data_IF_172416766407
#
_entry.id   IF_172416766407
#
_cell.length_a   1.000
_cell.length_b   1.000
_cell.length_c   1.000
_cell.angle_alpha   90.00
_cell.angle_beta   90.00
_cell.angle_gamma   90.00
#
_symmetry.space_group_name_H-M   'P 1'
#
loop_
_entity.id
_entity.type
_entity.pdbx_description
1 polymer ?
#
# COMPACT_ATOMS: atom_id res chain seq x y z
N UNK A 1 -43.77 -15.20 46.66
CA UNK A 1 -42.32 -14.32 45.98
C UNK A 1 -41.90 -15.38 44.64
N UNK A 2 -41.30 -15.07 43.30
CA UNK A 2 -41.09 -15.83 42.47
C UNK A 2 -39.53 -15.64 42.92
N UNK A 3 -38.83 -17.02 43.49
CA UNK A 3 -37.47 -17.13 43.28
C UNK A 3 -36.81 -17.18 41.84
N UNK A 4 -36.29 -15.96 41.42
CA UNK A 4 -35.45 -15.71 40.26
C UNK A 4 -33.86 -15.87 40.84
N UNK A 5 -33.65 -17.62 40.78
CA UNK A 5 -32.27 -17.46 41.00
C UNK A 5 -31.63 -16.54 40.09
N UNK A 6 -30.49 -15.89 40.52
CA UNK A 6 -29.62 -14.82 39.40
C UNK A 6 -29.00 -16.26 38.76
N UNK A 7 -29.29 -15.40 37.11
CA UNK A 7 -28.64 -15.72 35.99
C UNK A 7 -26.86 -16.14 36.05
N UNK A 8 -26.61 -16.98 36.30
CA UNK A 8 -25.06 -16.50 35.93
C UNK A 8 -24.10 -16.34 34.73
N UNK A 9 -24.08 -14.70 34.88
CA UNK A 9 -23.08 -14.41 33.27
C UNK A 9 -21.48 -15.19 33.31
N UNK A 10 -21.19 -15.94 33.70
CA UNK A 10 -19.72 -15.99 34.35
C UNK A 10 -19.48 -16.53 32.77
N UNK A 11 -18.50 -15.94 32.00
CA UNK A 11 -18.30 -16.77 30.91
C UNK A 11 -17.97 -18.33 31.11
N UNK A 12 -18.50 -18.98 29.79
CA UNK A 12 -18.49 -20.56 29.85
C UNK A 12 -17.26 -21.08 29.47
N UNK A 13 -16.28 -21.54 30.32
CA UNK A 13 -15.04 -22.50 30.15
C UNK A 13 -15.08 -23.13 28.59
N UNK A 14 -13.64 -23.16 28.20
CA UNK A 14 -13.54 -23.68 26.79
C UNK A 14 -13.70 -24.77 26.54
N UNK A 15 -13.78 -25.80 27.66
CA UNK A 15 -14.70 -26.93 27.57
C UNK A 15 -15.84 -27.51 28.01
N UNK A 16 -17.00 -26.52 27.62
CA UNK A 16 -18.33 -26.71 27.81
C UNK A 16 -18.91 -27.41 26.47
N UNK A 17 -20.33 -27.96 26.76
CA UNK A 17 -20.47 -28.88 25.89
C UNK A 17 -21.41 -28.26 25.13
N UNK A 18 -21.85 -26.83 24.75
CA UNK A 18 -22.61 -25.87 24.45
C UNK A 18 -21.39 -25.68 23.11
N UNK A 19 -19.90 -25.83 23.13
CA UNK A 19 -19.23 -25.78 22.15
C UNK A 19 -18.40 -26.85 21.40
N UNK A 20 -19.19 -28.19 21.68
CA UNK A 20 -18.31 -29.45 20.92
C UNK A 20 -19.37 -29.42 19.53
N UNK A 21 -19.64 -28.81 19.30
CA UNK A 21 -20.46 -29.28 17.53
C UNK A 21 -19.57 -27.75 17.07
N UNK A 22 -18.66 -26.80 17.88
CA UNK A 22 -18.07 -25.86 17.02
C UNK A 22 -16.62 -26.10 16.60
N UNK A 23 -16.08 -25.92 15.35
CA UNK A 23 -14.78 -25.77 14.74
C UNK A 23 -13.85 -25.74 15.55
N UNK A 24 -12.77 -26.83 16.11
CA UNK A 24 -11.74 -26.70 17.14
C UNK A 24 -10.58 -26.61 16.56
N UNK A 25 -9.62 -25.78 17.28
CA UNK A 25 -8.11 -25.63 16.64
C UNK A 25 -7.39 -25.78 18.15
N UNK A 26 -6.02 -26.02 17.65
CA UNK A 26 -5.00 -26.55 18.49
C UNK A 26 -4.18 -25.44 18.81
N UNK A 27 -4.18 -25.07 20.21
CA UNK A 27 -3.27 -23.47 21.23
C UNK A 27 -1.64 -24.12 20.72
N UNK A 28 -0.71 -23.27 19.80
CA UNK A 28 0.67 -23.21 19.79
C UNK A 28 1.46 -23.54 21.81
N UNK A 29 0.55 -22.86 21.85
CA UNK A 29 1.27 -22.04 23.69
C UNK A 29 1.10 -23.61 24.54
N UNK A 30 -0.24 -24.05 24.24
CA UNK A 30 -0.40 -25.04 26.13
C UNK A 30 -0.74 -26.48 25.22
N UNK A 31 -1.20 -26.53 23.59
CA UNK A 31 -1.44 -27.94 22.82
C UNK A 31 -2.58 -28.30 23.29
N UNK A 32 -3.86 -27.34 24.04
CA UNK A 32 -5.01 -27.46 24.02
C UNK A 32 -6.27 -27.20 23.04
N UNK A 33 -6.89 -27.91 22.56
CA UNK A 33 -8.11 -27.74 21.57
C UNK A 33 -9.27 -26.84 21.91
N UNK A 34 -9.23 -25.86 21.45
CA UNK A 34 -10.30 -24.59 21.80
C UNK A 34 -10.89 -24.12 20.27
N UNK A 35 -12.51 -24.08 20.70
CA UNK A 35 -13.48 -23.48 19.85
C UNK A 35 -12.60 -22.58 18.75
N UNK A 36 -12.76 -22.29 17.10
CA UNK A 36 -12.04 -21.68 16.41
C UNK A 36 -12.20 -20.29 16.68
N UNK A 37 -13.36 -19.75 16.83
CA UNK A 37 -13.54 -18.58 17.38
C UNK A 37 -13.29 -17.94 18.79
N UNK A 38 -12.92 -18.94 19.53
CA UNK A 38 -12.59 -18.39 20.82
C UNK A 38 -10.95 -18.66 20.82
N UNK A 39 -10.41 -19.49 19.93
CA UNK A 39 -8.59 -19.32 20.03
C UNK A 39 -7.43 -17.44 20.68
N UNK A 40 -8.34 -16.96 19.15
CA UNK A 40 -8.09 -15.49 19.38
C UNK A 40 -7.79 -14.94 21.43
N UNK A 41 -9.19 -15.24 21.83
CA UNK A 41 -9.39 -14.89 23.35
C UNK A 41 -8.44 -15.72 24.30
N UNK A 42 -8.44 -17.39 23.72
CA UNK A 42 -7.68 -17.67 25.09
C UNK A 42 -5.84 -17.70 24.59
N UNK A 43 -5.39 -17.51 23.31
CA UNK A 43 -4.00 -17.41 22.97
C UNK A 43 -3.63 -15.91 23.86
N UNK A 44 -4.37 -14.94 24.03
CA UNK A 44 -4.12 -13.86 24.67
C UNK A 44 -3.54 -14.64 26.73
N UNK A 45 -4.94 -14.85 27.41
CA UNK A 45 -4.45 -15.54 28.74
C UNK A 45 -3.15 -16.47 28.39
N UNK A 46 -3.34 -17.39 27.49
CA UNK A 46 -2.08 -18.69 27.94
C UNK A 46 -0.97 -18.07 28.03
N UNK A 47 -0.44 -16.81 27.03
CA UNK A 47 0.94 -16.62 27.07
C UNK A 47 1.47 -16.02 28.82
N UNK A 48 0.13 -15.69 29.13
CA UNK A 48 0.53 -15.38 30.50
C UNK A 48 0.77 -16.03 31.79
N UNK A 49 0.08 -17.31 31.26
CA UNK A 49 1.01 -18.02 32.31
C UNK A 49 2.13 -19.02 32.26
N UNK A 50 2.36 -18.76 31.42
CA UNK A 50 4.32 -19.01 30.78
C UNK A 50 4.96 -18.50 31.87
N UNK A 51 4.81 -17.55 32.04
CA UNK A 51 5.85 -16.24 32.44
C UNK A 51 6.26 -16.36 34.21
N UNK A 52 5.58 -17.64 34.67
CA UNK A 52 5.90 -17.35 36.15
C UNK A 52 6.76 -18.76 36.45
N UNK A 53 7.53 -19.85 36.09
CA UNK A 53 7.79 -20.60 36.30
C UNK A 53 9.03 -20.51 34.76
N UNK A 54 10.76 -20.20 34.60
CA UNK A 54 11.27 -20.30 35.59
C UNK A 54 12.52 -19.89 35.95
N UNK A 55 12.75 -19.21 37.11
CA UNK A 55 14.10 -18.73 37.13
C UNK A 55 14.65 -19.77 38.24
N UNK A 56 15.22 -20.44 37.96
CA UNK A 56 16.77 -20.57 39.02
C UNK A 56 17.96 -20.66 38.48
N UNK A 57 18.77 -20.30 38.89
CA UNK A 57 20.21 -20.19 39.10
C UNK A 57 20.97 -21.20 39.25
N UNK A 58 22.20 -21.87 38.81
CA UNK A 58 23.01 -22.66 39.52
C UNK A 58 24.48 -22.21 38.70
N UNK A 59 25.18 -20.93 39.16
CA UNK A 59 26.86 -21.10 38.92
C UNK A 59 27.35 -22.31 39.45
N UNK A 60 28.59 -22.72 38.33
CA UNK A 60 29.95 -23.89 39.24
C UNK A 60 31.00 -24.02 37.85
N UNK A 61 32.24 -23.24 38.34
CA UNK A 61 33.38 -23.75 38.44
C UNK A 61 33.87 -24.13 36.86
N UNK A 62 35.19 -23.09 37.08
CA UNK A 62 36.28 -22.64 36.16
C UNK A 62 37.02 -23.92 36.48
N UNK A 63 37.82 -24.78 35.59
CA UNK A 63 39.07 -25.17 35.15
C UNK A 63 39.80 -25.33 33.66
N UNK A 64 40.99 -24.98 33.96
CA UNK A 64 41.74 -24.70 32.28
C UNK A 64 42.49 -26.10 32.86
N UNK A 65 42.57 -26.05 30.79
CA UNK A 65 44.19 -27.30 30.97
C UNK A 65 44.68 -26.48 29.43
N UNK A 66 45.69 -26.68 29.06
CA UNK A 66 46.79 -26.00 28.54
C UNK A 66 47.21 -26.92 27.66
N UNK A 67 47.59 -27.03 26.29
CA UNK A 67 48.16 -27.61 25.31
C UNK A 67 48.68 -26.82 24.18
N UNK A 68 49.78 -26.26 23.94
CA UNK A 68 50.38 -25.56 23.07
C UNK A 68 51.13 -26.49 21.97
N UNK A 69 50.48 -26.51 20.59
CA UNK A 69 51.94 -26.41 19.31
C UNK A 69 51.09 -26.77 18.13
N UNK A 70 51.52 -25.57 17.05
CA UNK A 70 51.97 -25.82 15.65
C UNK A 70 51.19 -26.65 15.01
N UNK A 71 50.66 -25.96 14.10
CA UNK A 71 50.43 -26.53 12.19
C UNK A 71 49.29 -25.74 11.67
N UNK A 72 50.01 -25.10 10.59
CA UNK A 72 49.12 -24.20 9.27
C UNK A 72 48.23 -25.73 8.17
N UNK A 73 47.29 -25.32 8.78
CA UNK A 73 46.23 -26.39 7.82
C UNK A 73 44.94 -25.51 7.89
N UNK A 74 44.50 -25.14 6.60
CA UNK A 74 42.96 -24.75 6.89
C UNK A 74 41.96 -25.65 6.15
N UNK A 75 40.97 -25.93 7.05
CA UNK A 75 39.93 -26.47 6.26
C UNK A 75 38.80 -25.47 6.40
N UNK A 76 38.31 -25.33 5.15
CA UNK A 76 37.12 -24.80 5.01
C UNK A 76 35.62 -24.92 5.64
N UNK A 77 35.46 -24.33 6.81
CA UNK A 77 34.39 -24.74 7.29
C UNK A 77 32.83 -23.80 6.11
N UNK A 78 32.39 -24.22 5.36
CA UNK A 78 31.56 -24.06 5.26
C UNK A 78 29.61 -24.20 5.60
N UNK A 79 29.89 -23.27 6.77
CA UNK A 79 28.61 -23.31 7.49
C UNK A 79 27.10 -23.25 6.68
N UNK A 80 26.31 -24.53 6.66
CA UNK A 80 25.39 -24.84 6.31
C UNK A 80 24.53 -23.39 6.75
N UNK A 81 23.95 -22.51 5.84
CA UNK A 81 23.48 -21.31 5.84
C UNK A 81 21.73 -21.77 5.59
N UNK A 82 20.87 -21.26 6.59
CA UNK A 82 19.48 -21.68 6.27
C UNK A 82 19.14 -20.33 6.60
N UNK A 83 17.96 -20.23 5.20
CA UNK A 83 16.85 -19.15 5.13
C UNK A 83 15.92 -18.93 6.47
N UNK A 84 15.56 -17.84 6.33
CA UNK A 84 14.54 -17.34 7.66
C UNK A 84 13.61 -17.58 6.63
N UNK A 85 12.45 -17.80 7.35
CA UNK A 85 11.13 -18.32 6.38
C UNK A 85 10.32 -16.69 6.27
N UNK A 86 10.66 -16.01 7.33
CA UNK A 86 10.06 -14.24 7.00
C UNK A 86 10.62 -13.44 6.40
N UNK A 87 12.10 -12.96 6.34
CA UNK A 87 12.59 -12.36 5.56
C UNK A 87 13.44 -13.19 4.15
N UNK A 88 13.63 -14.20 4.64
CA UNK A 88 14.34 -15.03 3.24
C UNK A 88 15.64 -14.85 3.34
N UNK A 89 16.62 -14.09 4.66
CA UNK A 89 17.92 -14.09 4.47
C UNK A 89 18.61 -15.42 5.66
N UNK A 90 19.78 -15.53 4.52
CA UNK A 90 20.28 -16.56 5.09
C UNK A 90 21.18 -16.29 6.27
N UNK A 91 21.05 -17.27 7.13
CA UNK A 91 21.74 -17.21 8.90
C UNK A 91 22.50 -18.55 8.93
N UNK A 92 23.51 -18.47 9.82
CA UNK A 92 23.56 -19.60 10.48
C UNK A 92 22.81 -20.46 11.35
N UNK A 93 23.11 -21.10 11.86
CA UNK A 93 22.29 -22.18 12.50
C UNK A 93 21.97 -21.48 13.97
N UNK A 94 22.70 -21.08 14.41
CA UNK A 94 23.27 -20.28 15.83
C UNK A 94 22.42 -18.98 15.61
N UNK A 95 22.21 -18.07 14.80
CA UNK A 95 21.87 -16.86 14.59
C UNK A 95 20.60 -16.99 14.48
N UNK A 96 20.06 -18.05 13.35
CA UNK A 96 18.49 -18.25 12.84
C UNK A 96 17.70 -18.15 14.50
N UNK A 97 17.82 -18.69 15.19
CA UNK A 97 17.36 -18.88 16.71
C UNK A 97 17.17 -17.32 17.52
N UNK A 98 18.04 -16.32 16.98
CA UNK A 98 17.96 -15.32 17.84
C UNK A 98 17.32 -14.41 16.31
N UNK A 99 17.33 -14.74 15.86
CA UNK A 99 16.78 -13.83 14.24
C UNK A 99 15.15 -14.33 14.50
N UNK A 100 15.24 -15.30 14.62
CA UNK A 100 13.63 -15.84 14.57
C UNK A 100 12.77 -14.83 15.72
N UNK A 101 13.03 -15.03 16.71
CA UNK A 101 12.72 -13.96 17.68
C UNK A 101 12.44 -12.62 17.50
N UNK A 102 13.41 -11.70 16.71
CA UNK A 102 13.16 -10.30 16.04
C UNK A 102 11.80 -10.33 14.82
N UNK A 103 12.42 -11.04 13.72
CA UNK A 103 12.07 -11.19 12.33
C UNK A 103 10.29 -11.20 12.49
N UNK A 104 9.56 -11.51 13.45
CA UNK A 104 8.46 -11.99 13.25
C UNK A 104 7.49 -10.38 14.20
N UNK A 105 8.34 -9.51 15.25
CA UNK A 105 8.14 -8.34 16.09
C UNK A 105 8.72 -6.99 14.81
N UNK A 106 9.27 -6.81 14.20
CA UNK A 106 9.56 -5.81 13.08
C UNK A 106 8.76 -5.55 11.76
N UNK A 107 7.50 -5.38 12.07
CA UNK A 107 6.80 -4.53 10.86
C UNK A 107 7.37 -3.82 9.89
N UNK A 108 8.63 -3.52 9.42
CA UNK A 108 9.29 -3.24 8.34
C UNK A 108 9.52 -3.79 7.11
N UNK A 109 8.88 -3.74 6.06
CA UNK A 109 8.92 -3.61 4.58
C UNK A 109 10.64 -3.99 4.42
N UNK A 110 10.84 -5.07 3.60
CA UNK A 110 12.23 -5.02 2.82
C UNK A 110 12.41 -6.69 2.77
N UNK A 111 12.50 -6.83 1.25
CA UNK A 111 13.14 -8.01 0.76
C UNK A 111 12.00 -8.52 -0.70
N UNK A 112 12.47 -8.13 -1.93
CA UNK A 112 13.52 -8.09 -2.45
C UNK A 112 13.21 -7.47 -4.29
N UNK A 113 13.39 -6.96 -4.64
CA UNK A 113 14.03 -6.59 -5.79
C UNK A 113 15.68 -5.69 -6.02
N UNK A 114 16.24 -6.90 -6.71
CA UNK A 114 17.87 -6.12 -7.21
C UNK A 114 18.10 -5.19 -6.64
N UNK A 115 19.48 -5.70 -6.23
CA UNK A 115 20.27 -4.61 -5.18
C UNK A 115 20.82 -4.08 -6.47
N UNK A 116 20.13 -2.78 -6.83
CA UNK A 116 21.22 -1.18 -7.19
C UNK A 116 21.57 -0.86 -6.15
N UNK A 117 23.12 -0.84 -6.32
CA UNK A 117 23.76 0.71 -5.88
C UNK A 117 22.89 1.87 -5.16
N UNK A 118 22.77 1.94 -4.01
CA UNK A 118 22.29 3.11 -3.30
C UNK A 118 23.10 4.48 -3.63
N UNK A 119 23.31 4.52 -4.75
CA UNK A 119 24.24 6.00 -5.23
C UNK A 119 23.11 6.90 -4.46
N UNK A 120 23.40 7.04 -3.32
CA UNK A 120 22.50 8.79 -2.78
C UNK A 120 22.76 9.89 -3.81
N UNK A 121 22.12 9.74 -5.21
CA UNK A 121 21.32 10.41 -6.37
C UNK A 121 21.26 12.27 -5.44
N UNK A 122 21.88 12.67 -4.95
CA UNK A 122 21.79 14.15 -4.90
C UNK A 122 21.22 15.08 -6.21
N UNK A 123 19.90 15.14 -6.43
CA UNK A 123 19.37 15.80 -7.42
C UNK A 123 19.52 16.98 -6.60
N UNK A 124 20.10 18.04 -7.88
CA UNK A 124 19.91 19.71 -7.53
C UNK A 124 18.70 20.81 -7.76
N UNK A 125 18.01 19.92 -8.26
CA UNK A 125 16.37 20.30 -9.00
C UNK A 125 15.36 19.07 -9.54
N UNK A 126 14.16 19.75 -10.18
CA UNK A 126 13.38 18.94 -10.13
C UNK A 126 13.56 18.23 -11.75
N UNK A 127 14.13 18.96 -12.52
CA UNK A 127 14.48 18.86 -13.99
C UNK A 127 15.50 17.33 -14.02
N UNK A 128 16.42 17.84 -13.12
CA UNK A 128 17.08 16.52 -12.72
C UNK A 128 16.91 15.32 -12.12
N UNK A 129 15.68 15.53 -11.25
CA UNK A 129 14.94 14.20 -11.50
C UNK A 129 13.95 13.40 -12.63
N UNK A 130 13.82 14.44 -13.21
CA UNK A 130 12.95 13.97 -14.45
C UNK A 130 14.01 13.75 -15.60
N UNK A 131 15.48 14.23 -15.58
CA UNK A 131 16.72 12.96 -16.48
C UNK A 131 16.64 11.84 -16.03
N UNK A 132 16.36 11.74 -14.50
CA UNK A 132 16.90 10.48 -14.29
C UNK A 132 15.63 9.60 -14.56
N UNK A 133 14.98 9.86 -14.29
CA UNK A 133 13.78 8.85 -14.63
C UNK A 133 13.75 8.62 -16.28
N UNK A 134 13.60 9.61 -16.93
CA UNK A 134 13.49 9.84 -18.44
C UNK A 134 14.37 9.09 -19.05
N UNK A 135 16.02 8.24 -18.49
CA UNK A 135 17.30 7.38 -18.82
C UNK A 135 16.69 5.93 -18.40
N UNK A 136 15.61 5.72 -17.28
CA UNK A 136 15.42 4.53 -17.02
C UNK A 136 13.82 3.81 -18.18
N UNK A 137 13.56 5.46 -18.51
CA UNK A 137 13.00 4.21 -19.63
C UNK A 137 13.04 4.00 -21.02
N UNK A 138 12.89 2.47 -21.12
CA UNK A 138 13.58 1.21 -21.69
C UNK A 138 13.04 1.36 -23.27
N UNK A 139 14.33 1.78 -24.24
CA UNK A 139 13.87 2.26 -25.44
C UNK A 139 13.54 1.12 -26.57
N UNK A 140 13.70 -0.12 -26.19
CA UNK A 140 13.72 -1.08 -26.75
C UNK A 140 12.95 -1.72 -26.58
N UNK A 141 11.68 -1.56 -25.71
CA UNK A 141 10.51 -1.63 -25.43
C UNK A 141 9.33 -0.76 -26.24
N UNK A 142 8.44 -0.95 -26.94
CA UNK A 142 7.43 0.39 -26.65
C UNK A 142 6.22 -0.02 -27.14
N UNK A 143 5.37 0.64 -26.54
CA UNK A 143 3.76 0.02 -26.96
C UNK A 143 3.09 1.32 -28.33
N UNK A 144 2.36 0.79 -29.32
CA UNK A 144 2.31 1.91 -30.07
C UNK A 144 0.48 1.97 -29.41
N UNK A 145 0.03 3.74 -29.65
CA UNK A 145 -1.51 3.88 -29.92
C UNK A 145 -1.62 4.72 -31.07
N UNK A 146 -3.03 4.37 -31.80
CA UNK A 146 -3.38 5.00 -32.93
C UNK A 146 -4.29 5.20 -32.49
N UNK A 147 -4.28 7.03 -32.79
CA UNK A 147 -5.90 7.70 -32.59
C UNK A 147 -5.94 8.37 -33.89
N UNK A 148 -7.11 9.04 -34.25
CA UNK A 148 -7.61 10.22 -35.25
C UNK A 148 -7.84 11.32 -34.34
N UNK A 149 -7.60 12.15 -34.73
CA UNK A 149 -7.88 13.53 -34.12
C UNK A 149 -9.59 13.97 -33.53
N UNK A 150 -10.34 13.55 -33.94
CA UNK A 150 -11.68 13.78 -33.82
C UNK A 150 -11.93 12.83 -32.06
N UNK A 151 -11.02 11.87 -31.97
CA UNK A 151 -11.99 11.12 -30.71
C UNK A 151 -10.81 10.52 -29.55
N UNK A 152 -9.19 11.68 -30.19
CA UNK A 152 -8.37 10.85 -29.57
C UNK A 152 -8.31 10.62 -27.78
N UNK A 153 -9.11 11.14 -26.74
CA UNK A 153 -8.99 10.80 -25.85
C UNK A 153 -9.60 9.13 -25.59
N UNK A 154 -11.07 9.22 -25.92
CA UNK A 154 -11.77 8.13 -25.85
C UNK A 154 -10.96 6.74 -26.45
N UNK A 155 -10.77 6.86 -27.84
CA UNK A 155 -9.89 6.19 -28.09
C UNK A 155 -8.68 5.84 -27.59
N UNK A 156 -7.83 7.15 -27.23
CA UNK A 156 -6.53 6.80 -26.24
C UNK A 156 -6.54 5.76 -25.19
N UNK A 157 -7.32 6.14 -24.32
CA UNK A 157 -7.73 5.30 -23.32
C UNK A 157 -8.03 3.90 -23.24
N UNK A 158 -9.26 3.52 -24.33
CA UNK A 158 -9.58 2.54 -24.69
C UNK A 158 -7.93 1.22 -25.22
N UNK A 159 -7.53 2.23 -25.80
CA UNK A 159 -6.40 1.38 -26.52
C UNK A 159 -5.37 1.24 -25.47
N UNK A 160 -4.59 2.33 -24.49
CA UNK A 160 -3.85 1.98 -23.41
C UNK A 160 -4.47 0.67 -22.62
N UNK A 161 -6.13 0.53 -22.14
CA UNK A 161 -5.90 -0.11 -21.03
C UNK A 161 -5.80 -1.85 -21.44
N UNK A 162 -6.03 -1.69 -23.37
CA UNK A 162 -5.54 -2.99 -23.92
C UNK A 162 -4.27 -3.21 -24.07
N UNK A 163 -3.63 -2.51 -23.94
CA UNK A 163 -1.70 -2.83 -24.12
C UNK A 163 -0.68 -3.46 -23.05
N UNK A 164 -0.90 -4.55 -23.15
CA UNK A 164 -0.41 -5.39 -21.90
C UNK A 164 1.15 -5.06 -21.52
N UNK A 165 1.28 -3.86 -22.39
CA UNK A 165 3.48 -3.38 -22.61
C UNK A 165 3.07 -1.57 -22.36
N UNK A 166 1.65 -1.45 -21.76
CA UNK A 166 1.94 0.02 -21.02
C UNK A 166 2.40 0.10 -19.72
N UNK A 167 3.27 1.06 -19.77
CA UNK A 167 4.11 1.30 -18.50
C UNK A 167 5.05 2.52 -18.83
N UNK A 168 4.92 3.26 -18.18
CA UNK A 168 5.90 4.31 -17.92
C UNK A 168 7.36 4.10 -18.28
N UNK A 169 7.60 2.82 -18.08
CA UNK A 169 9.06 2.45 -18.32
C UNK A 169 9.29 1.89 -19.91
N UNK A 170 8.24 1.47 -20.62
CA UNK A 170 8.03 1.41 -22.09
C UNK A 170 7.96 2.73 -22.84
N UNK A 171 8.72 2.84 -24.06
CA UNK A 171 8.82 4.18 -25.00
C UNK A 171 7.25 3.68 -25.29
N UNK A 172 6.97 5.11 -25.28
CA UNK A 172 5.23 5.41 -25.81
C UNK A 172 5.26 6.12 -27.36
N UNK A 173 5.11 4.89 -28.41
CA UNK A 173 5.00 5.34 -29.38
C UNK A 173 3.50 5.79 -30.16
N UNK A 174 2.85 6.94 -30.78
CA UNK A 174 2.18 8.02 -31.10
C UNK A 174 1.38 7.88 -32.61
N UNK A 175 0.53 7.24 -33.04
CA UNK A 175 0.25 7.58 -34.65
C UNK A 175 -1.18 8.20 -34.33
N UNK A 176 -1.23 9.25 -35.39
CA UNK A 176 -2.70 10.03 -36.08
C UNK A 176 -2.62 9.41 -37.53
N UNK A 177 -3.72 8.44 -37.41
CA UNK A 177 -4.27 7.63 -38.75
C UNK A 177 -4.30 8.67 -39.77
N UNK A 178 -4.14 8.44 -40.99
CA UNK A 178 -3.63 9.44 -41.96
C UNK A 178 -2.89 10.28 -42.24
N UNK A 179 -1.47 10.38 -41.06
CA UNK A 179 -0.86 11.39 -41.44
C UNK A 179 0.40 10.86 -41.12
N UNK A 180 1.50 11.63 -41.91
CA UNK A 180 2.94 11.45 -42.01
C UNK A 180 3.66 11.40 -40.65
N UNK A 181 3.69 10.80 -39.55
CA UNK A 181 4.37 11.31 -38.18
C UNK A 181 5.87 11.07 -38.46
N UNK A 182 6.43 12.19 -38.76
CA UNK A 182 8.20 12.27 -38.46
C UNK A 182 8.92 12.69 -37.50
N UNK A 183 8.07 13.21 -36.64
CA UNK A 183 8.61 13.64 -35.03
C UNK A 183 7.63 13.00 -34.09
N UNK A 184 8.39 11.60 -33.31
CA UNK A 184 7.21 10.60 -32.80
C UNK A 184 7.46 11.64 -31.07
N UNK A 185 8.36 12.22 -30.78
CA UNK A 185 8.54 13.09 -29.74
C UNK A 185 7.71 14.50 -29.89
N UNK A 186 7.73 14.89 -30.86
CA UNK A 186 6.10 16.03 -31.01
C UNK A 186 5.11 15.25 -31.08
N UNK A 187 4.62 14.25 -31.72
CA UNK A 187 3.47 13.96 -31.57
C UNK A 187 3.27 12.84 -29.94
N UNK A 188 4.03 12.18 -29.80
CA UNK A 188 3.91 11.74 -27.79
C UNK A 188 3.24 12.90 -27.40
N UNK A 189 4.13 14.12 -26.91
CA UNK A 189 3.74 15.16 -26.26
C UNK A 189 2.65 15.96 -26.69
N UNK A 190 2.41 15.74 -28.06
CA UNK A 190 0.97 16.51 -28.49
C UNK A 190 -0.33 15.49 -27.46
N UNK A 191 0.04 14.39 -27.57
CA UNK A 191 -1.20 12.99 -27.44
C UNK A 191 -0.94 13.42 -25.99
N UNK A 192 0.49 13.43 -25.16
CA UNK A 192 -0.04 13.27 -23.63
C UNK A 192 -0.92 14.21 -23.11
N UNK A 193 -0.90 15.41 -23.92
CA UNK A 193 -1.11 16.89 -23.60
C UNK A 193 -2.31 16.76 -23.18
N UNK A 194 -2.78 16.58 -24.79
CA UNK A 194 -4.57 16.44 -24.84
C UNK A 194 -4.96 15.24 -24.13
N UNK A 195 -4.15 14.18 -23.86
CA UNK A 195 -4.74 13.03 -22.56
C UNK A 195 -5.03 13.54 -21.56
N UNK A 196 -4.13 14.20 -20.83
CA UNK A 196 -4.17 14.96 -19.77
C UNK A 196 -5.38 16.02 -19.50
N UNK A 197 -5.48 16.68 -20.32
CA UNK A 197 -6.68 17.45 -20.13
C UNK A 197 -8.01 17.01 -20.41
N UNK A 198 -8.07 15.78 -21.08
CA UNK A 198 -8.89 14.99 -21.12
C UNK A 198 -9.58 13.89 -19.92
N UNK A 199 -8.75 13.95 -19.07
CA UNK A 199 -8.75 13.00 -18.09
C UNK A 199 -8.96 14.11 -16.98
N UNK A 200 -8.21 15.14 -17.17
CA UNK A 200 -9.02 16.68 -15.66
C UNK A 200 -10.30 16.72 -15.86
N UNK A 201 -10.41 17.09 -17.20
CA UNK A 201 -12.24 17.01 -17.85
C UNK A 201 -13.27 15.33 -17.15
N UNK A 202 -12.63 14.60 -17.43
CA UNK A 202 -13.67 13.54 -17.16
C UNK A 202 -13.35 12.79 -15.92
N UNK A 203 -12.52 13.03 -15.10
CA UNK A 203 -11.68 12.35 -14.50
C UNK A 203 -11.93 13.19 -12.87
N UNK A 204 -11.91 14.43 -12.75
CA UNK A 204 -11.83 15.32 -12.33
C UNK A 204 -12.53 16.20 -12.12
N UNK A 205 -13.44 17.14 -10.81
CA UNK A 205 -14.16 18.37 -10.37
C UNK A 205 -13.74 19.00 -9.81
N UNK A 206 -14.67 19.99 -9.74
CA UNK A 206 -14.16 21.53 -8.98
C UNK A 206 -13.76 22.29 -9.40
N UNK A 207 -14.10 23.79 -9.00
CA UNK A 207 -13.38 24.95 -9.24
C UNK A 207 -12.29 25.52 -10.14
N UNK A 208 -10.86 24.53 -9.43
CA UNK A 208 -9.94 24.76 -9.96
C UNK A 208 -8.57 25.01 -9.22
N UNK A 209 -9.46 26.24 -8.78
CA UNK A 209 -8.63 27.56 -7.95
C UNK A 209 -7.88 27.10 -6.82
N UNK A 210 -8.40 25.67 -5.73
CA UNK A 210 -8.06 24.65 -5.22
C UNK A 210 -7.65 23.84 -5.28
N UNK A 211 -7.13 23.23 -6.98
CA UNK A 211 -7.31 22.00 -7.50
C UNK A 211 -8.32 21.66 -7.81
N UNK A 212 -8.59 20.36 -8.35
CA UNK A 212 -9.49 19.33 -8.54
C UNK A 212 -9.66 17.84 -8.08
N UNK A 213 -10.81 17.05 -7.32
CA UNK A 213 -10.86 15.78 -6.47
C UNK A 213 -11.00 14.92 -7.72
N UNK A 214 -10.80 14.20 -7.22
CA UNK A 214 -11.33 12.15 -8.32
C UNK A 214 -12.83 12.79 -8.31
N UNK A 215 -13.38 12.60 -9.29
CA UNK A 215 -14.63 12.04 -9.51
C UNK A 215 -15.13 10.52 -8.97
N UNK A 216 -15.77 10.46 -8.11
CA UNK A 216 -16.20 9.50 -7.71
C UNK A 216 -17.10 8.23 -8.74
N UNK A 217 -16.28 7.33 -9.21
CA UNK A 217 -17.36 6.19 -10.23
C UNK A 217 -16.87 4.94 -9.70
N UNK A 218 -17.82 4.10 -9.38
CA UNK A 218 -17.66 2.87 -9.05
C UNK A 218 -17.49 2.04 -10.60
N UNK A 219 -17.82 2.58 -11.55
CA UNK A 219 -17.77 1.83 -12.82
C UNK A 219 -16.20 2.12 -13.55
N UNK A 220 -15.63 3.52 -13.35
CA UNK A 220 -14.61 3.82 -13.85
C UNK A 220 -13.27 3.01 -12.67
N UNK A 221 -13.87 2.75 -11.93
CA UNK A 221 -12.96 1.98 -10.43
C UNK A 221 -12.95 0.81 -11.03
N UNK A 222 -14.03 -0.33 -11.18
CA UNK A 222 -13.71 -1.74 -11.49
C UNK A 222 -13.26 -1.40 -12.79
N UNK A 223 -13.48 -0.88 -13.95
CA UNK A 223 -13.04 -0.90 -15.28
C UNK A 223 -11.13 -0.54 -14.85
N UNK A 224 -10.42 -0.28 -14.11
CA UNK A 224 -9.33 0.21 -13.66
C UNK A 224 -8.94 1.29 -14.44
N UNK A 225 -9.71 2.42 -14.73
CA UNK A 225 -9.85 3.45 -15.66
C UNK A 225 -8.56 4.53 -14.26
N UNK A 226 -9.15 4.41 -13.07
CA UNK A 226 -7.87 5.52 -12.30
C UNK A 226 -6.33 4.98 -12.22
N UNK A 227 -6.15 3.46 -12.53
CA UNK A 227 -4.98 3.23 -12.62
C UNK A 227 -4.32 3.79 -14.08
N UNK A 228 -5.06 3.49 -15.47
CA UNK A 228 -4.72 3.45 -16.57
C UNK A 228 -4.68 5.61 -16.61
N UNK A 229 -4.95 5.68 -15.60
CA UNK A 229 -4.92 7.60 -16.04
C UNK A 229 -3.66 7.85 -15.04
N UNK A 230 -3.03 7.17 -13.78
CA UNK A 230 -2.01 7.02 -13.21
C UNK A 230 -0.92 6.81 -13.97
N UNK A 231 -0.59 5.36 -15.24
CA UNK A 231 0.00 5.15 -15.75
C UNK A 231 0.52 6.57 -16.94
N UNK A 232 -0.78 7.04 -17.23
CA UNK A 232 -0.81 7.83 -18.24
C UNK A 232 -0.02 8.87 -17.65
N UNK A 233 -0.36 9.63 -16.45
CA UNK A 233 0.81 10.28 -16.19
C UNK A 233 2.08 10.34 -15.67
N UNK A 234 2.29 9.55 -15.04
CA UNK A 234 3.70 8.87 -15.00
C UNK A 234 4.23 8.47 -16.38
N UNK A 235 3.76 8.30 -17.76
CA UNK A 235 4.36 8.00 -18.96
C UNK A 235 4.42 9.78 -19.02
N UNK A 236 3.66 10.61 -18.40
CA UNK A 236 4.11 12.17 -19.09
C UNK A 236 4.66 12.75 -18.72
N UNK A 237 4.93 12.09 -16.98
CA UNK A 237 6.21 12.75 -16.73
C UNK A 237 7.62 12.39 -17.24
N UNK A 238 7.64 11.17 -17.26
CA UNK A 238 8.69 10.64 -17.86
C UNK A 238 9.21 10.80 -19.14
N UNK A 239 8.14 11.11 -20.12
CA UNK A 239 8.64 10.81 -21.52
C UNK A 239 8.16 12.56 -21.91
N UNK A 240 8.41 13.37 -21.44
CA UNK A 240 8.29 14.80 -22.25
C UNK A 240 7.04 15.48 -22.27
N UNK A 241 5.77 15.25 -21.89
CA UNK A 241 4.03 15.62 -21.80
C UNK A 241 4.54 16.41 -20.47
N UNK A 242 3.15 16.95 -20.20
CA UNK A 242 2.82 17.61 -19.17
C UNK A 242 2.50 17.11 -17.84
N UNK A 243 2.76 17.71 -16.37
CA UNK A 243 2.42 17.42 -15.44
C UNK A 243 1.26 17.28 -14.96
N UNK A 244 -0.11 16.43 -14.18
CA UNK A 244 -1.09 16.98 -13.74
C UNK A 244 -1.23 18.12 -12.66
N UNK A 245 -1.13 19.24 -13.21
CA UNK A 245 -0.93 20.46 -12.20
C UNK A 245 -2.30 20.96 -12.40
N UNK A 246 -3.61 19.53 -11.95
CA UNK A 246 -4.72 20.07 -11.23
C UNK A 246 -5.24 19.90 -10.12
N UNK A 247 -4.35 18.60 -9.05
CA UNK A 247 -4.59 17.87 -8.17
C UNK A 247 -5.14 18.85 -7.16
N UNK A 248 -5.96 18.78 -6.26
CA UNK A 248 -6.08 18.96 -4.97
C UNK A 248 -4.37 19.07 -3.88
N UNK A 249 -4.17 19.87 -2.54
CA UNK A 249 -3.20 19.29 -2.00
C UNK A 249 -3.36 17.87 -1.68
N UNK A 250 -4.18 17.94 -0.96
CA UNK A 250 -4.86 16.59 -0.28
C UNK A 250 -4.62 15.13 -1.19
N UNK A 251 -4.91 15.53 -2.72
CA UNK A 251 -4.63 14.25 -3.23
C UNK A 251 -3.21 14.23 -3.68
N UNK A 252 -2.43 14.72 -3.74
CA UNK A 252 -1.34 14.86 -4.08
C UNK A 252 -0.21 14.35 -2.93
N UNK A 253 -0.78 14.87 -1.73
CA UNK A 253 0.16 14.19 -0.49
C UNK A 253 -0.61 12.85 -0.07
N UNK A 254 -1.79 12.36 -0.53
CA UNK A 254 -2.13 10.76 -0.77
C UNK A 254 -1.02 10.31 -1.80
N UNK A 255 -0.95 10.80 -2.76
CA UNK A 255 -0.02 10.23 -3.98
C UNK A 255 1.06 10.16 -3.51
N UNK A 256 2.07 10.84 -3.08
CA UNK A 256 3.53 11.13 -2.19
C UNK A 256 3.96 9.93 -1.07
N UNK A 257 2.73 9.67 -0.21
CA UNK A 257 2.74 9.57 1.33
C UNK A 257 2.24 8.59 1.32
N UNK A 258 1.01 7.50 0.58
CA UNK A 258 -0.28 6.81 1.34
C UNK A 258 -1.03 7.27 2.11
N UNK A 259 -0.92 8.78 2.85
CA UNK A 259 -1.76 8.67 3.65
C UNK A 259 -2.68 9.77 3.44
N UNK A 260 -4.05 9.70 3.97
CA UNK A 260 -4.65 10.37 4.15
C UNK A 260 -5.17 11.50 4.97
N UNK A 261 -4.70 13.04 4.77
CA UNK A 261 -4.58 13.92 5.88
C UNK A 261 -6.02 13.95 6.93
N UNK A 262 -6.36 13.86 8.33
CA UNK A 262 -7.12 13.99 8.88
C UNK A 262 -7.66 15.10 8.93
N UNK A 263 -7.07 16.46 8.55
CA UNK A 263 -7.53 17.80 8.74
C UNK A 263 -8.16 18.41 7.45
N UNK A 264 -8.98 16.82 6.82
CA UNK A 264 -9.54 17.45 5.50
C UNK A 264 -10.70 18.26 5.64
N UNK A 265 -11.00 19.52 5.23
CA UNK A 265 -11.94 20.14 5.81
C UNK A 265 -13.05 20.24 4.83
N UNK A 266 -14.21 20.95 5.54
CA UNK A 266 -15.36 20.93 4.73
C UNK A 266 -15.16 21.42 2.82
N UNK A 267 -14.16 22.62 2.94
CA UNK A 267 -14.53 23.07 1.53
C UNK A 267 -13.70 22.16 0.58
N UNK A 268 -12.81 20.65 1.04
CA UNK A 268 -12.11 20.30 -0.09
C UNK A 268 -13.22 18.88 -0.66
N UNK A 269 -14.72 18.89 0.07
CA UNK A 269 -15.73 17.88 -0.18
C UNK A 269 -16.09 18.34 -1.58
N UNK A 270 -16.14 17.70 -2.65
CA UNK A 270 -16.66 18.20 -3.84
C UNK A 270 -18.52 17.97 -3.97
N UNK A 271 -18.55 16.79 -3.56
CA UNK A 271 -20.40 15.60 -3.13
C UNK A 271 -21.28 17.51 -2.12
N UNK A 272 -21.84 18.06 -3.31
CA UNK A 272 -22.70 19.35 -2.75
C UNK A 272 -23.09 18.52 -1.40
N UNK A 273 -23.94 17.66 -1.76
CA UNK A 273 -25.01 17.33 -0.35
C UNK A 273 -24.44 16.46 0.94
N UNK A 274 -23.17 16.66 0.50
CA UNK A 274 -22.15 16.14 1.59
C UNK A 274 -21.58 17.26 2.43
N UNK A 275 -21.14 18.09 1.30
CA UNK A 275 -21.08 19.54 1.93
C UNK A 275 -21.82 20.39 2.85
N UNK A 276 -23.12 19.81 2.11
CA UNK A 276 -24.64 20.65 2.89
C UNK A 276 -24.61 20.07 4.80
N UNK A 277 -24.67 18.76 4.31
CA UNK A 277 -24.72 17.82 5.33
C UNK A 277 -23.47 18.69 6.71
N UNK A 278 -22.19 18.58 6.53
CA UNK A 278 -20.97 18.87 7.08
C UNK A 278 -21.26 20.50 7.98
N UNK A 279 -21.57 21.12 6.93
CA UNK A 279 -22.14 22.51 7.38
C UNK A 279 -22.88 22.81 7.85
N UNK A 280 -23.92 21.78 8.05
CA UNK A 280 -25.37 22.12 8.80
C UNK A 280 -24.78 21.24 10.55
N UNK A 281 -23.99 20.54 10.21
CA UNK A 281 -23.64 19.66 11.46
C UNK A 281 -23.15 20.45 12.16
N UNK A 282 -21.99 21.33 11.26
CA UNK A 282 -20.86 21.96 12.36
C UNK A 282 -21.63 23.62 12.68
N UNK A 283 -22.61 23.81 12.12
CA UNK A 283 -23.80 24.75 12.07
C UNK A 283 -24.06 24.54 13.44
N UNK A 284 -24.88 23.61 13.88
CA UNK A 284 -25.30 23.20 14.89
C UNK A 284 -24.18 22.58 16.44
N UNK A 285 -23.47 22.09 16.00
CA UNK A 285 -22.17 22.07 16.72
C UNK A 285 -21.85 23.34 17.51
N UNK A 286 -22.16 24.34 16.34
CA UNK A 286 -21.58 26.06 17.06
C UNK A 286 -23.09 26.74 17.61
N UNK A 287 -23.95 26.45 17.25
CA UNK A 287 -24.86 27.54 17.41
C UNK A 287 -25.95 27.00 18.35
N UNK A 288 -26.68 25.33 18.13
CA UNK A 288 -27.55 24.28 19.00
C UNK A 288 -28.59 24.28 18.10
N UNK A 289 -28.90 25.35 16.93
CA UNK A 289 -29.94 25.43 16.12
C UNK A 289 -30.01 25.23 15.04
N UNK A 290 -31.06 23.81 14.77
CA UNK A 290 -31.07 23.52 13.40
C UNK A 290 -32.35 24.42 12.77
N UNK A 291 -31.66 24.10 11.15
CA UNK A 291 -32.57 25.27 10.04
C UNK A 291 -33.98 24.45 10.65
N UNK A 292 -34.78 25.73 10.65
CA UNK A 292 -36.11 26.05 10.75
C UNK A 292 -36.87 25.84 9.17
N UNK A 293 -35.93 25.65 7.84
CA UNK A 293 -36.82 25.67 6.50
C UNK A 293 -36.66 24.19 5.70
N UNK A 294 -35.99 23.27 6.60
CA UNK A 294 -35.88 21.89 5.61
C UNK A 294 -37.02 20.84 6.62
N UNK A 295 -37.90 20.74 5.28
CA UNK A 295 -38.83 19.84 5.66
C UNK A 295 -38.58 18.72 5.64
N UNK A 296 -38.77 17.51 6.48
CA UNK A 296 -38.21 15.87 6.76
C UNK A 296 -38.59 15.40 5.53
N UNK A 297 -37.69 15.12 4.53
CA UNK A 297 -37.93 14.05 3.91
C UNK A 297 -38.77 13.16 3.91
N UNK A 298 -39.71 12.75 3.33
CA UNK A 298 -40.89 11.52 3.63
C UNK A 298 -40.20 10.09 3.05
#
# INVERSE_FOLDING_TARGET
>A
MPIQNPLDISPLPFTALEFQAMPKARCVSCQEYVPLQLLGLHVKTCIQSKVKVETHCDDDIINLDDEVASGDVQPSHLESKVACPLCSQLFTKDDIYVHASVCGESNTNEGDADISEDTDEHFGSVSDILRSLEKKVDTSRSFNINVTREDLFQRGLKQWARQKQASPKNLLRVSFIGENGIDQGALRKEFLTEMVCGIEARFFEGDGERGKNIKYSICDYQDNSFKTCGEIFATSLVQGGPAPNFLTRWCYHFLCHGEMDKDVGVLEVTDQDIKNLMTECHRFACTGEADPDLEPAA
#
